data_IF_373234270222
#
_entry.id   IF_373234270222
#
_cell.length_a   1.000
_cell.length_b   1.000
_cell.length_c   1.000
_cell.angle_alpha   90.00
_cell.angle_beta   90.00
_cell.angle_gamma   90.00
#
_symmetry.space_group_name_H-M   'P 1'
#
loop_
_entity.id
_entity.type
_entity.pdbx_description
1 polymer ?
#
# COMPACT_ATOMS: atom_id res chain seq x y z
N UNK A 1 -4.75 1.48 -30.27
CA UNK A 1 -5.47 2.23 -28.69
C UNK A 1 -4.67 3.10 -28.95
N UNK A 2 -5.25 4.41 -28.43
CA UNK A 2 -4.64 5.42 -27.80
C UNK A 2 -3.64 5.88 -26.73
N UNK A 3 -2.75 6.18 -26.70
CA UNK A 3 -1.87 6.28 -25.30
C UNK A 3 -2.74 6.99 -24.01
N UNK A 4 -3.64 7.85 -24.39
CA UNK A 4 -4.21 8.10 -23.14
C UNK A 4 -5.79 7.27 -23.13
N UNK A 5 -6.11 6.16 -23.83
CA UNK A 5 -6.82 5.58 -22.83
C UNK A 5 -6.01 4.43 -22.56
N UNK A 6 -4.63 4.09 -22.87
CA UNK A 6 -3.60 3.22 -21.98
C UNK A 6 -3.75 3.38 -20.59
N UNK A 7 -3.45 5.23 -20.15
CA UNK A 7 -2.90 5.14 -18.73
C UNK A 7 -4.46 5.70 -18.21
N UNK A 8 -5.21 6.25 -19.03
CA UNK A 8 -6.77 6.12 -17.76
C UNK A 8 -7.37 4.40 -17.19
N UNK A 9 -6.58 3.76 -18.16
CA UNK A 9 -7.00 2.11 -18.16
C UNK A 9 -6.02 2.02 -16.47
N UNK A 10 -4.92 2.19 -16.72
CA UNK A 10 -4.04 2.26 -15.52
C UNK A 10 -4.27 2.60 -13.86
N UNK A 11 -5.19 4.02 -14.59
CA UNK A 11 -5.10 4.81 -13.03
C UNK A 11 -6.55 4.12 -13.36
N UNK A 12 -7.43 3.94 -13.43
CA UNK A 12 -8.52 3.12 -12.52
C UNK A 12 -8.06 1.98 -12.48
N UNK A 13 -7.27 1.05 -12.72
CA UNK A 13 -6.77 0.03 -11.76
C UNK A 13 -6.04 0.31 -10.41
N UNK A 14 -5.21 1.39 -10.69
CA UNK A 14 -4.35 1.90 -9.51
C UNK A 14 -5.69 2.65 -8.28
N UNK A 15 -6.63 3.44 -8.85
CA UNK A 15 -7.85 3.77 -8.47
C UNK A 15 -8.71 2.74 -7.11
N UNK A 16 -8.72 1.72 -8.07
CA UNK A 16 -9.33 0.55 -7.55
C UNK A 16 -8.98 0.10 -6.69
N UNK A 17 -7.58 -0.50 -6.87
CA UNK A 17 -6.85 -1.01 -5.71
C UNK A 17 -6.40 -0.39 -4.65
N UNK A 18 -6.71 0.96 -4.48
CA UNK A 18 -6.48 2.32 -3.51
C UNK A 18 -7.81 2.29 -2.97
N UNK A 19 -8.82 2.33 -3.33
CA UNK A 19 -10.49 2.41 -2.52
C UNK A 19 -10.79 1.05 -2.50
N UNK A 20 -10.41 0.02 -2.59
CA UNK A 20 -10.27 -1.54 -2.15
C UNK A 20 -9.60 -1.33 -0.77
N UNK A 21 -8.71 -1.09 -0.33
CA UNK A 21 -7.48 -1.21 0.37
C UNK A 21 -8.07 -0.01 1.87
N UNK A 22 -8.35 1.21 1.07
CA UNK A 22 -8.99 1.96 1.88
C UNK A 22 -10.49 1.89 2.39
N UNK A 23 -11.14 0.85 2.04
CA UNK A 23 -12.39 0.33 2.67
C UNK A 23 -11.99 -1.10 3.63
N UNK A 24 -11.48 -1.42 2.96
CA UNK A 24 -10.72 -2.50 4.16
C UNK A 24 -10.16 -2.29 5.84
N UNK A 25 -9.21 -1.28 4.97
CA UNK A 25 -8.22 -0.25 6.43
C UNK A 25 -9.66 0.08 7.59
N UNK A 26 -10.64 0.93 6.95
CA UNK A 26 -11.80 1.38 7.60
C UNK A 26 -12.64 0.37 8.66
N UNK A 27 -12.67 -0.73 7.73
CA UNK A 27 -13.79 -1.81 8.34
C UNK A 27 -13.08 -2.41 8.95
N UNK A 28 -11.58 -2.77 8.87
CA UNK A 28 -10.47 -3.75 9.88
C UNK A 28 -10.90 -2.64 11.02
N UNK A 29 -10.43 -1.45 11.16
CA UNK A 29 -10.07 0.03 12.12
C UNK A 29 -11.61 -0.71 12.76
N UNK A 30 -13.02 -0.39 12.64
CA UNK A 30 -13.88 -0.39 13.04
C UNK A 30 -13.90 -1.15 14.05
N UNK A 31 -13.65 -2.63 13.52
CA UNK A 31 -13.74 -3.88 14.29
C UNK A 31 -12.58 -4.19 15.13
N UNK A 32 -11.21 -3.42 15.41
CA UNK A 32 -10.23 -3.52 16.30
C UNK A 32 -10.61 -2.99 17.48
N UNK A 33 -10.17 -4.47 18.13
CA UNK A 33 -10.90 -3.74 19.99
C UNK A 33 -9.03 -3.01 20.53
N UNK A 34 -8.15 -3.42 20.25
CA UNK A 34 -7.05 -2.89 20.20
C UNK A 34 -6.60 -1.55 19.90
N UNK A 35 -6.22 -0.28 20.57
CA UNK A 35 -6.18 1.13 20.15
C UNK A 35 -4.88 1.27 19.23
N UNK A 36 -3.84 0.51 19.74
CA UNK A 36 -2.87 0.48 18.94
C UNK A 36 -3.30 0.27 17.53
N UNK A 37 -3.51 -0.93 17.31
CA UNK A 37 -3.68 -1.73 16.03
C UNK A 37 -4.90 -0.93 15.19
N UNK A 38 -5.53 -0.21 16.01
CA UNK A 38 -7.07 0.60 15.65
C UNK A 38 -6.60 1.67 14.98
N UNK A 39 -5.69 2.40 15.94
CA UNK A 39 -5.12 3.65 15.03
C UNK A 39 -3.78 3.44 14.34
N UNK A 40 -3.16 2.11 14.15
CA UNK A 40 -2.24 2.08 12.97
C UNK A 40 -3.36 1.81 11.47
N UNK A 41 -4.37 0.94 12.19
CA UNK A 41 -5.23 0.88 10.93
C UNK A 41 -6.06 2.34 9.84
N UNK A 42 -6.25 3.20 11.10
CA UNK A 42 -6.92 4.46 10.57
C UNK A 42 -5.70 5.41 9.61
N UNK A 43 -4.59 5.02 10.20
CA UNK A 43 -3.15 5.88 9.40
C UNK A 43 -3.35 5.04 8.05
N UNK A 44 -3.34 4.16 8.15
CA UNK A 44 -2.86 3.02 6.47
C UNK A 44 -4.12 3.53 5.39
N UNK A 45 -5.76 3.73 6.46
CA UNK A 45 -6.74 4.17 5.78
C UNK A 45 -6.55 5.95 5.09
N UNK A 46 -6.08 6.45 5.63
CA UNK A 46 -5.74 7.50 5.61
C UNK A 46 -4.73 8.07 4.40
N UNK A 47 -3.92 7.08 4.35
CA UNK A 47 -2.88 7.35 3.29
C UNK A 47 -3.47 6.63 2.04
N UNK A 48 -4.30 5.61 1.93
CA UNK A 48 -4.98 5.13 1.14
C UNK A 48 -5.97 5.75 0.37
N UNK A 49 -6.33 6.93 1.33
CA UNK A 49 -7.70 8.19 0.89
C UNK A 49 -6.88 8.76 0.39
N UNK A 50 -5.16 9.40 0.58
CA UNK A 50 -4.51 10.39 0.39
C UNK A 50 -4.81 10.16 -1.13
N UNK A 51 -3.97 8.62 -1.06
CA UNK A 51 -3.80 8.03 -2.63
C UNK A 51 -4.96 8.00 -3.86
N UNK A 52 -5.95 7.75 -2.96
CA UNK A 52 -7.45 7.53 -3.86
C UNK A 52 -8.10 9.47 -4.86
N UNK A 53 -7.62 10.46 -3.64
CA UNK A 53 -7.57 11.72 -4.20
C UNK A 53 -6.47 11.86 -5.38
N UNK A 54 -5.63 11.79 -5.08
CA UNK A 54 -4.51 12.03 -5.67
C UNK A 54 -4.26 11.26 -7.22
N UNK A 55 -4.74 9.91 -7.27
CA UNK A 55 -5.12 9.45 -8.57
C UNK A 55 -6.48 9.67 -9.30
N UNK A 56 -7.73 10.13 -8.35
CA UNK A 56 -8.75 10.80 -8.86
C UNK A 56 -8.22 12.29 -9.87
N UNK A 57 -7.73 13.49 -8.85
CA UNK A 57 -7.10 14.47 -9.25
C UNK A 57 -6.11 14.07 -10.96
N UNK A 58 -5.21 13.50 -10.78
CA UNK A 58 -4.51 12.61 -11.98
C UNK A 58 -5.11 12.53 -13.19
N UNK A 59 -6.17 11.44 -12.89
CA UNK A 59 -7.34 11.16 -13.95
C UNK A 59 -8.04 12.37 -14.61
N UNK A 60 -8.02 13.90 -14.12
CA UNK A 60 -9.13 15.40 -13.70
C UNK A 60 -8.11 16.21 -15.02
N UNK A 61 -6.76 16.37 -13.59
CA UNK A 61 -5.89 17.19 -14.26
C UNK A 61 -4.78 16.86 -15.69
N UNK A 62 -4.55 15.24 -15.60
CA UNK A 62 -3.74 14.59 -16.31
C UNK A 62 -2.67 13.99 -15.72
N UNK A 63 -2.03 13.64 -16.04
CA UNK A 63 0.03 12.45 -15.42
C UNK A 63 0.84 13.79 -15.60
N UNK A 64 0.69 14.33 -16.37
CA UNK A 64 2.28 14.76 -16.39
C UNK A 64 2.89 16.08 -15.17
N UNK A 65 1.86 17.05 -15.02
CA UNK A 65 1.55 17.69 -13.97
C UNK A 65 2.04 17.16 -12.59
N UNK A 66 1.18 15.66 -12.55
CA UNK A 66 1.08 15.31 -11.00
C UNK A 66 2.42 14.93 -11.30
N UNK A 67 2.89 14.02 -11.92
CA UNK A 67 4.63 13.82 -11.83
C UNK A 67 5.51 14.83 -12.21
N UNK A 68 5.55 16.75 -12.64
CA UNK A 68 6.68 17.10 -11.76
C UNK A 68 6.71 17.75 -10.65
N UNK A 69 5.71 17.25 -10.28
CA UNK A 69 5.77 17.49 -8.10
C UNK A 69 6.49 16.10 -7.78
N UNK A 70 6.33 14.99 -8.27
CA UNK A 70 6.54 13.48 -8.00
C UNK A 70 8.14 13.48 -8.02
N UNK A 71 8.40 13.59 -9.74
CA UNK A 71 10.18 13.98 -10.31
C UNK A 71 10.95 14.51 -9.37
N UNK A 72 10.66 15.74 -8.68
CA UNK A 72 11.61 16.43 -8.05
C UNK A 72 12.83 15.28 -7.01
N UNK A 73 11.53 14.42 -6.60
CA UNK A 73 12.42 13.51 -5.34
C UNK A 73 13.17 12.66 -6.14
N UNK A 74 14.42 11.77 -6.07
CA UNK A 74 14.63 9.99 -6.78
C UNK A 74 13.91 9.06 -5.72
N UNK A 75 13.17 8.59 -6.45
CA UNK A 75 12.10 7.56 -5.73
C UNK A 75 13.27 6.48 -5.23
N UNK A 76 13.39 6.22 -4.27
CA UNK A 76 14.44 5.59 -3.72
C UNK A 76 13.90 4.50 -2.81
N UNK A 77 13.06 3.04 -2.45
CA UNK A 77 12.69 2.47 -2.13
C UNK A 77 13.34 1.03 -2.32
N UNK A 78 13.48 0.42 -0.72
CA UNK A 78 14.21 -0.63 -0.46
C UNK A 78 13.13 -1.85 -0.75
N UNK A 79 13.14 -2.68 -1.04
CA UNK A 79 12.55 -4.26 -0.84
C UNK A 79 12.18 -4.21 0.32
N UNK A 80 11.10 -4.48 0.84
CA UNK A 80 10.63 -4.76 1.75
C UNK A 80 10.47 -5.92 1.98
N UNK A 81 10.70 -6.72 3.31
CA UNK A 81 10.59 -7.70 4.02
C UNK A 81 9.01 -8.13 3.82
N UNK A 82 8.70 -9.55 3.21
CA UNK A 82 7.55 -9.95 3.22
C UNK A 82 7.24 -11.10 4.29
N UNK A 83 7.93 -11.51 5.48
CA UNK A 83 8.52 -12.76 6.32
C UNK A 83 7.06 -12.55 7.44
N UNK A 84 5.69 -12.97 6.99
CA UNK A 84 4.50 -12.81 8.65
C UNK A 84 4.87 -12.97 9.56
N UNK A 85 4.51 -12.08 10.41
CA UNK A 85 4.34 -12.11 12.48
C UNK A 85 3.89 -12.91 13.10
N UNK A 86 4.89 -13.58 13.91
CA UNK A 86 4.47 -15.19 14.47
C UNK A 86 5.01 -15.96 13.98
N UNK A 87 5.73 -16.23 13.24
CA UNK A 87 6.01 -17.94 12.33
C UNK A 87 6.58 -18.52 13.15
N UNK A 88 7.05 -18.73 14.60
CA UNK A 88 7.20 -19.12 15.57
C UNK A 88 6.34 -20.00 16.31
N UNK A 89 6.08 -20.84 15.57
CA UNK A 89 5.18 -21.87 15.98
C UNK A 89 5.60 -23.11 17.27
N UNK A 90 6.50 -22.60 17.71
CA UNK A 90 7.29 -23.79 18.85
C UNK A 90 5.98 -23.65 20.11
N UNK A 91 5.91 -24.54 21.25
CA UNK A 91 5.02 -24.03 22.49
C UNK A 91 5.56 -23.09 23.26
N UNK A 92 6.91 -22.35 22.76
CA UNK A 92 7.18 -21.62 23.54
C UNK A 92 7.06 -20.34 23.69
N UNK A 93 6.59 -20.51 21.62
CA UNK A 93 6.07 -19.07 21.34
C UNK A 93 5.11 -17.88 21.93
N UNK A 94 5.71 -16.92 22.14
CA UNK A 94 4.59 -15.95 23.18
C UNK A 94 3.30 -15.83 22.18
N UNK A 95 2.87 -15.98 21.47
CA UNK A 95 1.61 -15.60 20.71
C UNK A 95 1.62 -16.51 19.57
N UNK A 96 0.58 -17.18 18.98
CA UNK A 96 0.43 -17.44 17.92
C UNK A 96 -0.48 -16.71 16.99
N UNK A 97 0.06 -16.50 15.22
CA UNK A 97 -0.88 -15.46 15.01
C UNK A 97 -1.92 -15.76 14.25
N UNK A 98 -2.72 -17.32 14.05
CA UNK A 98 -3.68 -17.60 14.41
C UNK A 98 -4.97 -17.40 14.98
N UNK A 99 -4.31 -17.17 16.31
CA UNK A 99 -5.22 -16.69 17.65
C UNK A 99 -4.92 -15.28 18.31
N UNK A 100 -3.96 -14.86 18.05
CA UNK A 100 -3.61 -13.31 18.58
C UNK A 100 -4.60 -12.82 17.79
N UNK A 101 -5.61 -11.57 17.58
CA UNK A 101 -6.00 -10.93 16.83
C UNK A 101 -5.16 -9.88 15.81
N UNK A 102 -4.47 -9.28 17.33
CA UNK A 102 -3.32 -8.14 16.54
C UNK A 102 -2.47 -8.90 15.44
N UNK A 103 -1.99 -10.02 16.13
CA UNK A 103 -0.98 -10.96 14.80
C UNK A 103 -1.53 -11.10 13.58
N UNK A 104 -3.31 -11.50 13.82
CA UNK A 104 -3.94 -11.75 12.54
C UNK A 104 -4.36 -10.30 12.03
N UNK A 105 -4.52 -9.01 12.19
CA UNK A 105 -4.68 -8.10 11.42
C UNK A 105 -3.12 -7.51 10.77
N UNK A 106 -2.29 -7.59 11.69
CA UNK A 106 -1.05 -7.16 11.43
C UNK A 106 -0.61 -7.63 10.15
N UNK A 107 -0.80 -9.32 10.10
CA UNK A 107 -0.38 -10.37 9.18
C UNK A 107 -1.60 -9.77 7.77
N UNK A 108 -2.30 -9.55 8.19
CA UNK A 108 -3.56 -9.16 6.67
C UNK A 108 -3.36 -7.82 6.12
N UNK A 109 -3.15 -6.80 6.91
CA UNK A 109 -2.51 -5.23 6.55
C UNK A 109 -1.26 -5.58 5.89
N UNK A 110 -0.19 -6.23 6.12
CA UNK A 110 0.95 -6.97 5.34
C UNK A 110 1.06 -7.30 4.16
N UNK A 111 -0.45 -8.43 4.10
CA UNK A 111 -0.56 -9.34 2.90
C UNK A 111 -0.93 -7.96 1.81
N UNK A 112 -1.85 -7.03 2.10
CA UNK A 112 -2.85 -6.31 1.34
C UNK A 112 -1.59 -5.28 0.89
N UNK A 113 -0.79 -4.91 1.77
CA UNK A 113 0.15 -3.92 1.16
C UNK A 113 1.44 -4.93 0.26
N UNK A 114 1.49 -5.49 0.60
CA UNK A 114 2.67 -6.32 -0.47
C UNK A 114 1.91 -6.88 -1.60
N UNK A 115 0.77 -7.41 -1.82
CA UNK A 115 0.20 -7.32 -2.58
C UNK A 115 -0.23 -6.01 -3.86
N UNK A 116 -0.05 -4.73 -3.00
CA UNK A 116 0.25 -3.40 -3.79
C UNK A 116 1.04 -3.28 -4.36
N UNK A 117 2.38 -3.10 -3.09
CA UNK A 117 3.48 -3.16 -3.83
C UNK A 117 4.02 -3.86 -4.74
N UNK A 118 3.43 -5.34 -4.67
CA UNK A 118 4.19 -6.44 -6.12
C UNK A 118 3.13 -5.71 -7.32
N UNK A 119 2.04 -5.35 -7.37
CA UNK A 119 1.18 -4.97 -8.30
C UNK A 119 1.80 -3.86 -9.13
N UNK A 120 1.84 -2.74 -8.10
CA UNK A 120 2.49 -1.45 -9.14
C UNK A 120 3.97 -1.86 -9.32
N UNK A 121 4.85 -2.38 -8.80
CA UNK A 121 6.28 -2.81 -9.23
C UNK A 121 6.20 -3.85 -10.44
N UNK A 122 5.50 -4.39 -10.79
CA UNK A 122 4.76 -5.42 -12.16
C UNK A 122 4.96 -4.11 -13.07
N UNK A 123 4.08 -2.99 -12.75
CA UNK A 123 3.45 -2.27 -13.55
C UNK A 123 4.55 -1.29 -14.13
N UNK A 124 5.31 -0.80 -12.87
CA UNK A 124 6.28 0.14 -12.94
C UNK A 124 7.53 -0.82 -14.25
N UNK A 125 8.66 -1.89 -13.77
CA UNK A 125 8.91 -2.79 -14.50
C UNK A 125 8.62 -3.12 -15.94
N UNK A 126 7.39 -3.02 -16.52
CA UNK A 126 6.87 -3.84 -17.67
C UNK A 126 6.61 -1.82 -18.55
N UNK A 127 6.49 -0.59 -17.71
CA UNK A 127 5.97 1.03 -18.33
C UNK A 127 7.12 0.70 -19.50
N UNK A 128 6.89 1.32 -21.04
CA UNK A 128 7.53 1.29 -21.69
C UNK A 128 7.53 3.29 -21.76
N UNK A 129 6.43 3.95 -21.33
CA UNK A 129 6.25 5.37 -20.91
C UNK A 129 7.31 5.52 -19.60
N UNK A 130 7.93 6.48 -20.14
CA UNK A 130 8.80 6.87 -18.28
C UNK A 130 7.76 7.69 -17.49
N UNK A 131 7.18 8.06 -18.16
CA UNK A 131 5.64 9.25 -17.14
C UNK A 131 4.84 8.07 -16.18
N UNK A 132 4.71 6.47 -16.98
CA UNK A 132 3.90 5.49 -16.00
C UNK A 132 4.87 5.09 -15.47
N UNK A 133 6.14 4.74 -15.63
CA UNK A 133 6.95 3.93 -15.00
C UNK A 133 7.37 4.69 -13.48
N UNK A 134 7.44 6.62 -13.95
CA UNK A 134 7.72 7.16 -12.73
C UNK A 134 7.14 7.63 -11.68
N UNK A 135 5.25 7.46 -12.13
CA UNK A 135 3.96 7.22 -11.48
C UNK A 135 3.99 6.06 -10.86
N UNK A 136 4.42 4.50 -11.28
CA UNK A 136 4.03 3.62 -10.68
C UNK A 136 5.11 3.08 -9.78
N UNK A 137 6.38 4.02 -10.26
CA UNK A 137 7.79 3.87 -8.97
C UNK A 137 6.71 4.73 -7.59
N UNK A 138 6.18 6.02 -8.09
CA UNK A 138 6.15 6.61 -7.11
C UNK A 138 4.75 5.86 -5.71
N UNK A 139 3.90 5.36 -6.34
CA UNK A 139 3.06 4.41 -6.27
C UNK A 139 3.66 3.22 -5.07
N UNK A 140 4.63 2.75 -5.81
CA UNK A 140 5.50 1.48 -5.03
C UNK A 140 6.28 1.98 -3.96
N UNK A 141 6.64 3.55 -3.87
CA UNK A 141 7.58 3.89 -2.62
C UNK A 141 6.29 4.53 -1.50
N UNK A 142 5.64 4.90 -1.86
CA UNK A 142 4.33 4.89 -0.88
C UNK A 142 3.69 3.57 -0.28
N UNK A 143 3.66 2.66 -0.82
CA UNK A 143 3.25 1.05 -0.34
C UNK A 143 4.72 0.37 0.43
N UNK A 144 5.85 1.09 0.12
CA UNK A 144 7.01 0.05 0.82
C UNK A 144 7.18 1.09 2.23
N UNK A 145 6.62 2.45 2.33
CA UNK A 145 6.74 3.23 3.62
C UNK A 145 5.29 2.52 4.30
N UNK A 146 4.26 2.18 3.96
CA UNK A 146 2.99 2.02 4.33
C UNK A 146 3.79 0.47 5.07
N UNK A 147 4.73 -0.89 4.63
CA UNK A 147 4.76 -1.76 4.66
C UNK A 147 6.06 -2.02 5.99
N UNK A 148 6.62 -0.98 5.90
CA UNK A 148 8.12 0.24 6.93
C UNK A 148 6.78 0.38 7.81
N UNK A 149 6.20 0.74 8.15
CA UNK A 149 4.99 0.97 9.05
C UNK A 149 4.26 0.09 9.63
N UNK A 150 4.01 -0.53 9.22
CA UNK A 150 2.78 -1.91 10.07
C UNK A 150 4.23 -2.86 10.37
N UNK A 151 5.73 -3.46 10.18
CA UNK A 151 6.37 -3.77 10.56
C UNK A 151 6.89 -2.97 11.71
N UNK A 152 6.62 -1.76 11.85
CA UNK A 152 7.71 -0.62 12.92
C UNK A 152 6.20 -0.83 13.97
N UNK A 153 5.12 -0.79 13.81
CA UNK A 153 4.29 -1.03 14.64
C UNK A 153 3.53 -2.30 15.56
N UNK A 154 3.64 -3.18 14.59
CA UNK A 154 3.43 -4.63 14.88
C UNK A 154 4.33 -5.39 15.66
N UNK A 155 5.72 -5.19 15.45
CA UNK A 155 6.82 -5.67 15.75
C UNK A 155 6.77 -5.05 17.14
N UNK A 156 6.38 -4.28 17.77
CA UNK A 156 6.04 -3.53 19.05
C UNK A 156 4.94 -4.54 20.37
N UNK A 157 4.26 -5.34 19.79
CA UNK A 157 3.12 -5.78 20.37
C UNK A 157 3.80 -7.26 20.99
#
# INVERSE_FOLDING_TARGET
MSEATSHQHLLKLALTTAANQYDFYLKAADAATTPQVKALLMVLADTEGELVERIRLMMSTGILDAIEEVAKDTFSYDEPDPTPFGMDRTPFARSNPDTDPRLYVCNKALEKEFSGFTFYRSISSRAKSEVIRRLFEYFVSIKSQQIKRIRRVCSTF
#
